data_IF_241409493202
#
_entry.id   IF_241409493202
#
_cell.length_a   1.000
_cell.length_b   1.000
_cell.length_c   1.000
_cell.angle_alpha   90.00
_cell.angle_beta   90.00
_cell.angle_gamma   90.00
#
_symmetry.space_group_name_H-M   'P 1'
#
loop_
_entity.id
_entity.type
_entity.pdbx_description
1 polymer ?
#
# COMPACT_ATOMS: atom_id res chain seq x y z
N UNK A 1 0.92 -0.07 -3.70
CA UNK A 1 1.59 -0.96 -5.29
C UNK A 1 0.45 -1.15 -6.04
N UNK A 2 0.38 -0.36 -6.78
CA UNK A 2 -1.10 -0.88 -7.70
C UNK A 2 -0.21 -2.09 -8.59
N UNK A 3 -0.27 -2.57 -9.00
CA UNK A 3 -0.47 -3.16 -10.51
C UNK A 3 1.15 -4.24 -10.43
N UNK A 4 1.75 -4.39 -9.04
CA UNK A 4 2.98 -5.21 -9.01
C UNK A 4 2.71 -5.96 -8.78
N UNK A 5 3.40 -7.50 -9.31
CA UNK A 5 3.16 -9.11 -8.98
C UNK A 5 3.70 -9.43 -6.50
N UNK A 6 2.89 -9.93 -6.45
CA UNK A 6 3.40 -10.27 -4.97
C UNK A 6 3.28 -8.95 -3.89
N UNK A 7 2.85 -7.80 -4.42
CA UNK A 7 2.98 -6.60 -3.44
C UNK A 7 2.19 -6.22 -2.36
N UNK A 8 1.14 -7.06 -2.07
CA UNK A 8 -0.17 -6.90 -1.62
C UNK A 8 0.27 -6.72 0.12
N UNK A 9 -0.67 -5.35 0.47
CA UNK A 9 0.13 -4.99 1.97
C UNK A 9 -0.74 -5.78 2.86
N UNK A 10 0.67 -6.18 4.06
CA UNK A 10 0.36 -7.74 4.60
C UNK A 10 0.07 -7.38 6.24
N UNK A 11 0.20 -5.59 6.47
CA UNK A 11 -0.43 -5.11 7.98
C UNK A 11 -1.85 -4.42 7.98
N UNK A 12 -3.08 -5.04 8.14
CA UNK A 12 -4.10 -4.85 8.22
C UNK A 12 -4.76 -3.08 8.95
N UNK A 13 -3.73 -3.06 9.58
CA UNK A 13 -3.67 -1.36 10.18
C UNK A 13 -3.97 -0.09 9.19
N UNK A 14 -2.68 -0.21 8.03
CA UNK A 14 -2.49 0.91 7.10
C UNK A 14 -3.87 1.21 6.32
N UNK A 15 -5.25 0.10 6.54
CA UNK A 15 -6.18 0.62 6.12
C UNK A 15 -6.89 1.38 6.89
N UNK A 16 -6.48 1.37 8.08
CA UNK A 16 -7.25 3.05 9.30
C UNK A 16 -7.19 4.33 8.93
N UNK A 17 -6.19 4.09 7.87
CA UNK A 17 -5.74 5.50 7.02
C UNK A 17 -6.82 6.31 6.64
N UNK A 18 -7.78 5.44 6.13
CA UNK A 18 -9.08 5.50 5.03
C UNK A 18 -10.49 6.40 5.95
N UNK A 19 -9.66 6.04 6.83
CA UNK A 19 -10.99 6.72 8.41
C UNK A 19 -11.79 5.26 8.80
N UNK A 20 -12.82 5.83 9.60
CA UNK A 20 -13.54 4.62 9.96
C UNK A 20 -14.19 4.16 9.59
N UNK A 21 -14.83 5.17 8.19
CA UNK A 21 -16.00 4.45 7.67
C UNK A 21 -15.84 3.59 6.94
N UNK A 22 -14.64 3.81 5.73
CA UNK A 22 -13.95 3.17 5.15
C UNK A 22 -13.52 1.92 5.11
N UNK A 23 -12.86 1.83 6.78
CA UNK A 23 -12.20 0.73 7.29
C UNK A 23 -13.40 -0.48 7.66
N UNK A 24 -14.34 -0.02 8.26
CA UNK A 24 -15.59 -0.61 8.41
C UNK A 24 -16.28 -1.39 7.10
N UNK A 25 -16.21 -0.67 6.24
CA UNK A 25 -16.42 -1.17 4.82
C UNK A 25 -15.44 -2.41 4.45
N UNK A 26 -14.19 -2.19 4.27
CA UNK A 26 -13.24 -2.66 4.19
C UNK A 26 -12.83 -4.26 4.95
N UNK A 27 -13.27 -4.23 6.20
CA UNK A 27 -13.58 -5.26 7.37
C UNK A 27 -14.44 -6.05 6.85
N UNK A 28 -15.58 -5.68 6.58
CA UNK A 28 -17.25 -6.26 5.76
C UNK A 28 -16.68 -6.62 4.70
N UNK A 29 -16.29 -6.69 3.38
CA UNK A 29 -15.72 -7.03 2.37
C UNK A 29 -15.02 -8.42 2.45
N UNK A 30 -13.75 -8.10 3.29
CA UNK A 30 -12.96 -9.05 3.72
C UNK A 30 -13.44 -10.39 4.28
N UNK A 31 -14.63 -10.21 5.29
CA UNK A 31 -15.22 -11.21 6.13
C UNK A 31 -16.13 -12.04 4.29
N UNK A 32 -16.86 -11.16 3.77
CA UNK A 32 -17.91 -11.01 2.68
C UNK A 32 -16.44 -12.56 1.75
N UNK A 33 -15.87 -11.85 1.05
CA UNK A 33 -14.88 -12.84 0.28
C UNK A 33 -14.24 -14.07 0.89
N UNK A 34 -14.12 -14.28 1.82
CA UNK A 34 -13.80 -15.14 2.80
C UNK A 34 -14.55 -16.48 2.99
N UNK A 35 -15.80 -15.80 3.08
CA UNK A 35 -16.67 -16.58 3.07
C UNK A 35 -17.22 -17.52 1.86
N UNK A 36 -17.08 -16.37 0.64
CA UNK A 36 -17.31 -16.97 -0.47
C UNK A 36 -16.34 -17.96 -1.16
N UNK A 37 -14.68 -17.74 -0.63
CA UNK A 37 -13.56 -18.09 -0.52
C UNK A 37 -14.20 -19.91 -0.36
N UNK A 38 -14.49 -19.80 0.98
CA UNK A 38 -15.04 -21.20 1.36
C UNK A 38 -16.14 -21.56 1.45
N UNK A 39 -16.48 -21.54 -0.09
CA UNK A 39 -17.81 -21.68 -1.08
C UNK A 39 -19.53 -21.39 -0.28
N UNK A 40 -18.94 -20.67 0.74
CA UNK A 40 -20.56 -19.83 1.04
C UNK A 40 -20.98 -19.21 0.30
N UNK A 41 -21.97 -18.26 0.55
CA UNK A 41 -22.96 -17.45 -0.32
C UNK A 41 -23.43 -16.00 0.38
N UNK A 42 -23.84 -15.25 -0.19
CA UNK A 42 -23.96 -14.24 0.91
C UNK A 42 -25.64 -13.97 0.31
N UNK A 43 -26.39 -13.71 1.98
CA UNK A 43 -27.94 -12.87 1.42
C UNK A 43 -28.37 -12.50 0.74
N UNK A 44 -28.65 -12.53 -0.67
CA UNK A 44 -29.62 -11.54 -1.34
C UNK A 44 -30.12 -10.11 -1.09
N UNK A 45 -31.06 -10.14 0.22
CA UNK A 45 -31.95 -9.32 0.79
C UNK A 45 -31.14 -8.34 0.75
N UNK A 46 -32.03 -6.73 0.51
CA UNK A 46 -31.57 -5.95 0.81
C UNK A 46 -31.18 -5.32 2.26
N UNK A 47 -30.44 -4.89 2.55
CA UNK A 47 -30.12 -4.69 3.99
C UNK A 47 -29.66 -5.49 5.18
N UNK A 48 -29.35 -6.96 4.45
CA UNK A 48 -28.98 -8.04 4.99
C UNK A 48 -27.66 -8.57 4.98
N UNK A 49 -27.34 -9.06 3.72
CA UNK A 49 -25.79 -9.37 3.47
C UNK A 49 -25.14 -10.46 4.18
N UNK A 50 -25.77 -11.04 5.18
CA UNK A 50 -25.62 -12.19 5.75
C UNK A 50 -24.01 -13.31 5.37
N UNK A 51 -23.80 -13.65 5.79
CA UNK A 51 -22.55 -14.63 5.25
C UNK A 51 -22.99 -15.94 5.41
N UNK A 52 -23.36 -17.21 4.71
CA UNK A 52 -24.16 -18.23 4.89
C UNK A 52 -22.95 -19.61 4.56
N UNK A 53 -22.87 -20.19 5.33
CA UNK A 53 -22.03 -21.45 4.52
C UNK A 53 -23.02 -22.49 4.62
N UNK A 54 -23.78 -23.39 3.70
CA UNK A 54 -24.70 -24.15 3.32
C UNK A 54 -23.93 -25.60 2.77
N UNK A 55 -24.37 -26.65 3.51
CA UNK A 55 -23.61 -27.88 2.76
C UNK A 55 -23.15 -27.81 1.32
N UNK A 56 -22.11 -28.50 0.67
CA UNK A 56 -22.21 -28.09 -0.59
C UNK A 56 -23.39 -29.17 -1.32
N UNK A 57 -23.50 -28.72 -2.81
CA UNK A 57 -24.54 -29.32 -3.29
C UNK A 57 -26.22 -28.80 -2.60
N UNK A 58 -26.25 -28.11 -1.73
CA UNK A 58 -27.97 -27.68 -1.72
C UNK A 58 -27.97 -26.58 -2.20
N UNK A 59 -29.07 -26.80 -2.86
CA UNK A 59 -29.83 -25.39 -3.59
C UNK A 59 -30.75 -24.50 -2.87
N UNK A 60 -31.29 -25.16 -1.86
CA UNK A 60 -32.03 -24.38 -1.17
C UNK A 60 -31.02 -23.62 0.24
N UNK A 61 -30.85 -22.53 0.29
CA UNK A 61 -30.57 -21.68 1.39
C UNK A 61 -31.38 -21.10 2.16
N UNK A 62 -31.87 -20.98 3.41
CA UNK A 62 -32.55 -20.71 4.19
C UNK A 62 -31.78 -18.79 5.14
N UNK A 63 -31.83 -17.97 5.17
CA UNK A 63 -31.09 -17.00 5.91
C UNK A 63 -31.32 -17.16 7.11
N UNK A 64 -31.13 -17.87 7.77
CA UNK A 64 -31.10 -18.32 9.25
C UNK A 64 -29.66 -17.89 10.02
N UNK A 65 -29.40 -16.77 9.98
CA UNK A 65 -28.20 -16.41 11.02
C UNK A 65 -28.34 -16.93 12.53
N UNK A 66 -27.40 -17.71 12.83
CA UNK A 66 -26.61 -17.74 14.45
C UNK A 66 -27.67 -17.10 15.38
N UNK A 67 -28.17 -16.72 16.22
CA UNK A 67 -28.97 -15.93 17.02
C UNK A 67 -29.77 -14.99 16.33
N UNK A 68 -30.51 -15.28 15.73
CA UNK A 68 -31.68 -14.73 15.18
C UNK A 68 -31.30 -13.17 14.17
N UNK A 69 -29.95 -12.83 13.66
CA UNK A 69 -29.75 -11.91 12.73
C UNK A 69 -29.96 -12.44 11.24
N UNK A 70 -30.42 -13.78 10.97
CA UNK A 70 -30.80 -13.89 9.69
C UNK A 70 -32.03 -12.87 9.63
N UNK A 71 -32.41 -12.85 8.15
CA UNK A 71 -33.38 -11.85 7.84
C UNK A 71 -35.18 -12.96 7.06
N UNK A 72 -34.11 -14.28 7.37
CA UNK A 72 -35.04 -15.79 7.30
C UNK A 72 -35.54 -16.05 5.82
N UNK A 73 -35.12 -15.09 4.92
CA UNK A 73 -34.94 -15.38 3.31
C UNK A 73 -34.68 -16.78 2.91
N UNK A 74 -35.86 -17.42 2.03
CA UNK A 74 -35.39 -18.70 1.44
C UNK A 74 -35.16 -18.21 -0.30
N UNK A 75 -33.88 -18.74 -0.55
CA UNK A 75 -33.31 -18.47 -1.99
C UNK A 75 -32.50 -19.53 -2.48
N UNK A 76 -32.44 -19.49 -3.81
CA UNK A 76 -31.67 -20.10 -4.57
C UNK A 76 -30.21 -20.23 -4.59
N UNK A 77 -29.41 -20.79 -3.97
CA UNK A 77 -28.14 -20.70 -4.48
C UNK A 77 -27.44 -20.47 -5.14
N UNK A 78 -27.86 -20.72 -6.68
CA UNK A 78 -27.36 -20.26 -7.73
C UNK A 78 -27.88 -18.94 -8.62
N UNK A 79 -28.73 -18.61 -8.25
CA UNK A 79 -29.21 -17.25 -9.49
C UNK A 79 -29.90 -16.31 -8.45
N UNK A 80 -29.64 -16.43 -6.66
CA UNK A 80 -29.85 -15.56 -5.75
C UNK A 80 -31.47 -15.28 -5.92
N UNK A 81 -32.53 -15.98 -6.12
CA UNK A 81 -33.25 -15.48 -6.48
C UNK A 81 -34.54 -16.30 -5.51
N UNK A 82 -35.66 -16.15 -4.70
CA UNK A 82 -36.62 -16.97 -4.27
C UNK A 82 -36.53 -18.52 -4.49
N UNK A 83 -36.51 -19.06 -3.37
CA UNK A 83 -36.16 -20.43 -3.88
C UNK A 83 -36.86 -21.09 -5.24
N UNK A 84 -36.91 -21.97 -5.81
CA UNK A 84 -37.58 -23.06 -6.47
C UNK A 84 -37.48 -24.29 -7.14
N UNK A 85 -38.07 -25.32 -7.39
CA UNK A 85 -37.80 -26.52 -7.93
C UNK A 85 -37.37 -26.23 -9.93
N UNK A 86 -36.72 -27.58 -9.86
CA UNK A 86 -36.32 -27.33 -11.07
C UNK A 86 -35.15 -25.68 -11.46
N UNK A 87 -34.82 -25.96 -13.09
CA UNK A 87 -33.52 -25.00 -12.94
C UNK A 87 -33.81 -23.57 -13.05
N UNK A 88 -32.43 -22.91 -13.02
CA UNK A 88 -32.33 -21.28 -12.67
C UNK A 88 -33.53 -20.89 -14.56
N UNK A 89 -34.21 -19.86 -13.95
CA UNK A 89 -34.73 -18.98 -15.70
C UNK A 89 -34.19 -18.25 -16.07
N UNK A 90 -32.53 -17.57 -15.46
CA UNK A 90 -31.71 -16.87 -15.95
C UNK A 90 -30.38 -17.56 -15.31
N UNK A 91 -29.68 -18.05 -16.46
CA UNK A 91 -28.56 -18.18 -16.50
C UNK A 91 -27.65 -16.59 -16.58
N UNK A 92 -27.59 -16.28 -15.40
CA UNK A 92 -26.94 -14.81 -15.84
C UNK A 92 -25.48 -14.76 -15.99
N UNK A 93 -24.96 -14.69 -16.40
CA UNK A 93 -23.32 -14.78 -17.15
C UNK A 93 -22.67 -14.43 -16.30
N UNK A 94 -22.15 -15.68 -15.86
CA UNK A 94 -20.96 -15.79 -14.99
C UNK A 94 -19.92 -14.13 -15.17
N UNK A 95 -20.51 -13.18 -14.82
CA UNK A 95 -19.11 -11.99 -15.37
C UNK A 95 -17.72 -12.68 -14.90
N UNK A 96 -17.00 -13.51 -15.34
CA UNK A 96 -15.61 -13.73 -15.52
C UNK A 96 -15.02 -12.64 -15.40
N UNK A 97 -14.36 -12.75 -13.95
CA UNK A 97 -13.31 -11.60 -13.56
C UNK A 97 -12.71 -10.86 -14.81
N UNK A 98 -13.15 -9.74 -14.84
CA UNK A 98 -12.42 -9.35 -16.04
C UNK A 98 -11.17 -8.58 -15.19
N UNK A 99 -10.06 -9.08 -15.50
CA UNK A 99 -8.59 -8.72 -14.86
C UNK A 99 -9.11 -6.95 -15.69
N UNK A 100 -9.62 -6.30 -15.25
CA UNK A 100 -9.17 -4.55 -15.37
C UNK A 100 -7.77 -4.46 -15.20
N UNK A 101 -6.72 -4.59 -16.07
CA UNK A 101 -5.69 -4.05 -16.01
C UNK A 101 -5.60 -2.67 -15.80
N UNK A 102 -5.36 -2.63 -14.44
CA UNK A 102 -4.94 -1.58 -13.60
C UNK A 102 -3.84 -0.50 -14.46
N UNK A 103 -4.42 0.02 -14.95
CA UNK A 103 -3.65 1.31 -15.88
C UNK A 103 -3.06 2.16 -14.94
N UNK A 104 -1.38 2.00 -15.03
CA UNK A 104 -0.54 2.79 -14.11
C UNK A 104 0.39 3.43 -15.17
N UNK A 105 0.60 4.78 -15.13
CA UNK A 105 1.26 5.65 -16.36
C UNK A 105 2.85 5.21 -16.01
N UNK A 106 4.08 4.77 -16.51
CA UNK A 106 4.87 4.05 -16.68
C UNK A 106 6.27 5.19 -16.33
N UNK A 107 5.85 6.44 -16.72
CA UNK A 107 6.48 7.20 -16.18
C UNK A 107 6.76 7.83 -15.03
N UNK A 108 5.03 7.77 -14.55
CA UNK A 108 4.53 8.29 -13.21
C UNK A 108 5.55 7.28 -12.09
N UNK A 109 5.18 5.76 -12.65
CA UNK A 109 5.58 4.48 -12.07
C UNK A 109 7.29 4.57 -11.57
N UNK A 110 8.11 4.96 -12.63
CA UNK A 110 9.40 4.73 -12.39
C UNK A 110 10.08 6.10 -11.73
N UNK A 111 9.25 7.43 -12.15
CA UNK A 111 9.54 8.44 -10.83
C UNK A 111 9.41 8.20 -9.40
N UNK A 112 8.29 7.58 -9.15
CA UNK A 112 7.86 6.90 -7.86
C UNK A 112 8.72 6.00 -7.31
N UNK A 113 9.76 4.85 -7.39
CA UNK A 113 10.94 4.20 -7.11
C UNK A 113 11.62 4.72 -6.07
N UNK A 114 11.20 4.24 -4.67
CA UNK A 114 12.15 4.84 -3.95
C UNK A 114 13.53 5.08 -3.31
N UNK A 115 14.32 4.25 -4.38
CA UNK A 115 15.46 4.19 -5.08
C UNK A 115 16.20 5.24 -5.65
N UNK A 116 15.11 5.79 -6.75
CA UNK A 116 16.05 6.84 -7.48
C UNK A 116 15.86 8.15 -6.46
N UNK A 117 14.86 8.64 -5.18
CA UNK A 117 14.72 9.74 -4.13
C UNK A 117 16.02 9.35 -3.44
N UNK A 118 16.65 8.20 -3.30
CA UNK A 118 17.82 8.25 -2.39
C UNK A 118 19.11 9.00 -3.36
N UNK A 119 19.09 8.58 -4.00
CA UNK A 119 20.56 8.64 -5.13
C UNK A 119 20.34 10.13 -5.17
N UNK A 120 19.16 11.30 -4.74
CA UNK A 120 19.34 12.69 -5.37
C UNK A 120 19.74 13.42 -3.56
N UNK A 121 19.20 12.33 -2.87
CA UNK A 121 19.48 12.54 -1.32
C UNK A 121 20.95 12.55 -1.13
N UNK A 122 21.76 11.53 -1.39
CA UNK A 122 23.24 11.26 -1.58
C UNK A 122 23.95 12.17 -2.01
N UNK A 123 23.39 12.99 -3.42
CA UNK A 123 24.13 13.58 -3.94
C UNK A 123 24.26 15.47 -3.59
N UNK A 124 22.76 15.51 -2.41
CA UNK A 124 22.74 16.42 -1.52
C UNK A 124 23.61 16.53 -0.18
N UNK A 125 24.07 15.18 0.27
CA UNK A 125 24.33 15.04 1.65
C UNK A 125 25.85 15.03 1.67
N UNK A 126 26.62 14.64 0.31
CA UNK A 126 27.76 14.09 -0.07
C UNK A 126 28.71 14.92 -1.04
N UNK A 127 29.64 15.48 -0.47
CA UNK A 127 30.70 16.37 -1.83
C UNK A 127 32.14 15.97 -1.69
N UNK A 128 32.88 15.92 -2.69
CA UNK A 128 34.43 15.53 -2.46
C UNK A 128 35.34 16.20 -1.94
N UNK A 129 36.12 15.61 -0.90
CA UNK A 129 36.83 16.56 -0.67
C UNK A 129 38.08 17.22 -1.65
N UNK A 130 38.44 18.73 -1.82
CA UNK A 130 38.84 19.50 -2.25
C UNK A 130 40.81 18.82 -2.81
N UNK A 131 40.73 18.41 -1.50
CA UNK A 131 42.42 17.37 -1.82
C UNK A 131 42.60 16.02 -2.54
N UNK A 132 41.74 15.27 -1.89
CA UNK A 132 41.84 14.26 -1.90
C UNK A 132 40.47 13.44 -2.86
N UNK A 133 39.54 14.29 -3.19
CA UNK A 133 38.30 13.62 -3.82
C UNK A 133 37.47 12.29 -3.26
N UNK A 134 37.53 11.95 -2.20
CA UNK A 134 37.20 11.24 -1.59
C UNK A 134 36.35 11.53 -1.23
N UNK A 135 34.56 10.98 -1.16
CA UNK A 135 33.38 11.51 -1.02
C UNK A 135 33.60 12.16 0.62
N UNK A 136 33.08 12.73 1.32
CA UNK A 136 32.82 13.21 2.82
C UNK A 136 31.05 13.46 2.76
N UNK A 137 30.35 13.35 3.36
CA UNK A 137 29.01 13.26 4.13
C UNK A 137 28.85 14.55 5.18
N UNK A 138 27.84 14.93 5.00
CA UNK A 138 27.40 16.56 5.79
C UNK A 138 27.29 15.62 6.79
N UNK A 139 27.51 16.09 8.15
CA UNK A 139 27.28 15.23 9.52
C UNK A 139 26.66 16.38 10.39
N UNK A 140 25.73 16.92 9.76
CA UNK A 140 25.33 17.96 10.49
C UNK A 140 24.90 19.71 9.87
N UNK A 141 24.60 20.66 10.59
CA UNK A 141 24.92 22.02 10.62
C UNK A 141 25.85 22.86 10.57
N UNK A 142 26.85 22.32 10.93
CA UNK A 142 28.38 23.20 10.48
C UNK A 142 28.70 23.03 9.04
N UNK A 143 29.09 23.82 8.61
CA UNK A 143 30.35 23.78 7.57
C UNK A 143 32.02 23.60 7.48
N UNK A 144 31.92 23.89 8.42
CA UNK A 144 33.85 23.21 8.77
C UNK A 144 33.86 21.79 8.82
N UNK A 145 34.16 20.93 7.67
CA UNK A 145 34.50 19.93 7.50
C UNK A 145 35.60 19.31 7.62
N UNK A 146 36.19 18.18 8.21
CA UNK A 146 37.51 17.43 8.49
C UNK A 146 37.01 16.37 6.98
N UNK A 147 38.18 15.95 6.78
CA UNK A 147 37.82 14.91 5.91
C UNK A 147 38.46 13.49 6.50
N UNK A 148 37.58 12.21 6.64
CA UNK A 148 38.10 11.61 7.12
C UNK A 148 38.93 10.40 6.73
N UNK A 149 39.88 10.79 5.98
CA UNK A 149 40.89 9.96 5.52
C UNK A 149 41.98 10.44 6.21
N UNK A 150 42.72 9.49 6.80
CA UNK A 150 43.72 9.33 8.00
C UNK A 150 44.98 10.31 7.21
N UNK A 151 45.25 9.63 6.21
CA UNK A 151 46.17 10.80 5.34
C UNK A 151 45.90 12.07 4.55
N UNK A 152 44.53 12.41 4.65
CA UNK A 152 44.46 13.80 3.94
C UNK A 152 43.98 14.72 5.16
N UNK A 153 43.52 14.22 6.06
CA UNK A 153 42.80 15.18 7.35
C UNK A 153 42.19 16.72 7.25
N UNK A 154 42.92 17.34 5.49
CA UNK A 154 42.28 18.66 5.65
C UNK A 154 40.88 18.96 5.99
N UNK A 155 40.86 20.35 6.55
CA UNK A 155 39.85 21.20 6.80
C UNK A 155 39.21 22.04 5.94
N UNK A 156 38.59 21.23 5.95
CA UNK A 156 37.38 22.45 4.62
C UNK A 156 36.04 23.20 4.82
N UNK A 157 35.87 24.42 4.03
CA UNK A 157 34.67 25.06 4.25
C UNK A 157 33.54 24.15 2.75
N UNK A 158 32.64 23.56 3.67
CA UNK A 158 31.54 22.55 2.78
C UNK A 158 31.05 23.63 1.49
N UNK A 159 30.81 25.18 1.85
CA UNK A 159 30.04 25.71 1.06
C UNK A 159 30.86 26.28 -0.12
N UNK A 160 32.14 26.90 0.06
CA UNK A 160 33.51 27.27 -0.80
C UNK A 160 34.04 26.03 -1.41
N UNK A 161 34.48 24.95 -0.75
CA UNK A 161 35.60 23.67 -1.13
C UNK A 161 36.88 24.04 -1.72
N UNK A 162 36.93 24.41 -0.39
CA UNK A 162 38.77 25.36 -0.12
C UNK A 162 38.77 24.66 1.17
N UNK A 163 40.21 25.15 1.65
CA UNK A 163 40.65 25.28 2.99
C UNK A 163 39.99 26.07 3.96
N UNK A 164 39.59 25.53 5.42
CA UNK A 164 39.09 25.95 6.36
C UNK A 164 39.77 27.52 6.77
N UNK A 165 39.14 28.18 6.45
CA UNK A 165 39.43 29.85 7.29
C UNK A 165 38.63 30.78 7.88
N UNK A 166 39.25 32.27 8.25
CA UNK A 166 38.61 33.02 9.69
C UNK A 166 37.20 33.71 8.67
N UNK A 167 37.50 33.81 7.19
CA UNK A 167 35.96 34.09 6.83
C UNK A 167 34.80 33.38 6.58
N UNK A 168 35.43 32.47 6.50
CA UNK A 168 34.32 31.06 6.34
C UNK A 168 33.67 31.33 7.76
N UNK A 169 34.73 31.11 8.54
CA UNK A 169 33.90 31.49 10.05
C UNK A 169 32.97 32.53 10.65
N UNK A 170 33.44 33.37 9.50
CA UNK A 170 32.70 35.00 9.80
C UNK A 170 31.47 34.77 8.79
N UNK A 171 31.38 34.50 7.77
CA UNK A 171 30.35 34.20 6.52
C UNK A 171 29.14 33.14 7.11
N UNK A 172 29.83 32.27 7.11
CA UNK A 172 28.68 30.92 6.82
C UNK A 172 29.43 29.79 7.95
N UNK A 173 29.63 30.08 8.38
CA UNK A 173 30.13 29.03 9.90
C UNK A 173 29.11 28.35 9.48
N UNK A 174 27.66 28.20 9.97
CA UNK A 174 26.73 26.56 9.89
C UNK A 174 25.88 26.99 8.47
N UNK A 175 25.18 26.03 8.27
CA UNK A 175 23.88 26.16 7.86
C UNK A 175 22.96 27.14 7.37
N UNK A 176 22.35 27.71 6.91
CA UNK A 176 20.80 28.80 7.39
C UNK A 176 19.65 28.05 7.06
#
# INVERSE_FOLDING_TARGET
TAGCPNSLIKELHHFRILGEEQYNRYQQYGAEECVLQMGGVLCPSPGCGAGLLPEPGQRKVTCEGGNSLGCGLVFCRDCKESYHEGECSALFEASAAVAQAYRVDQKAAEQARWEEASKETIRKTTKPCPRCHVPVEKNGGCMHMKCPQPQCQLEWCWNCGWEWNRDCMGDHWFDV
#
